data_IF_064681483017
#
_entry.id   IF_064681483017
#
_cell.length_a   1.000
_cell.length_b   1.000
_cell.length_c   1.000
_cell.angle_alpha   90.00
_cell.angle_beta   90.00
_cell.angle_gamma   90.00
#
_symmetry.space_group_name_H-M   'P 1'
#
loop_
_entity.id
_entity.type
_entity.pdbx_description
1 polymer ?
#
# COMPACT_ATOMS: atom_id res chain seq x y z
N UNK A 1 9.00 7.90 27.03
CA UNK A 1 8.77 7.06 25.98
C UNK A 1 10.76 6.11 25.48
N UNK A 2 10.36 5.49 24.78
CA UNK A 2 11.45 4.99 23.94
C UNK A 2 11.17 5.35 23.04
N UNK A 3 12.99 5.84 22.12
CA UNK A 3 12.76 6.34 20.97
C UNK A 3 12.82 5.32 20.04
N UNK A 4 12.16 4.93 18.45
CA UNK A 4 12.44 4.40 17.38
C UNK A 4 13.17 4.61 17.06
N UNK A 5 14.59 3.24 17.13
CA UNK A 5 15.84 2.81 16.66
C UNK A 5 15.82 2.70 15.30
N UNK A 6 16.92 3.52 14.39
CA UNK A 6 16.54 3.20 12.95
C UNK A 6 18.06 3.11 12.28
N UNK A 7 18.17 1.37 11.80
CA UNK A 7 19.34 2.18 10.77
C UNK A 7 19.38 2.54 9.26
N UNK A 8 19.85 3.18 8.73
CA UNK A 8 19.95 3.31 7.44
C UNK A 8 21.11 2.50 6.38
N UNK A 9 20.77 2.12 5.17
CA UNK A 9 22.18 1.13 4.81
C UNK A 9 21.67 2.04 3.30
N UNK A 10 22.70 2.43 2.46
CA UNK A 10 22.61 3.24 1.42
C UNK A 10 24.03 3.55 0.98
N UNK A 11 23.98 3.48 -0.41
CA UNK A 11 25.93 3.76 -0.64
C UNK A 11 26.58 4.98 -1.48
N UNK A 12 25.42 6.04 -0.91
CA UNK A 12 25.55 7.31 -1.43
C UNK A 12 25.68 7.87 0.87
N UNK A 13 27.11 8.33 0.36
CA UNK A 13 27.47 9.13 1.93
C UNK A 13 25.84 10.22 2.30
N UNK A 14 25.59 11.12 1.12
CA UNK A 14 25.04 12.57 1.20
C UNK A 14 23.35 12.06 1.55
N UNK A 15 23.21 10.66 0.70
CA UNK A 15 21.73 10.37 1.30
C UNK A 15 21.93 9.68 2.71
N UNK A 16 23.15 8.87 3.22
CA UNK A 16 23.07 8.62 4.70
C UNK A 16 23.09 9.74 5.59
N UNK A 17 23.53 11.01 5.60
CA UNK A 17 23.68 12.08 6.06
C UNK A 17 22.34 12.66 6.10
N UNK A 18 21.83 13.12 5.15
CA UNK A 18 19.95 13.82 4.59
C UNK A 18 19.49 12.69 5.82
N UNK A 19 19.15 11.12 5.52
CA UNK A 19 18.64 10.44 6.22
C UNK A 19 18.59 10.42 7.89
N UNK A 20 19.93 10.66 8.04
CA UNK A 20 20.26 10.88 9.40
C UNK A 20 19.89 12.39 10.02
N UNK A 21 19.92 13.28 9.00
CA UNK A 21 19.40 14.41 9.98
C UNK A 21 17.67 14.64 9.90
N UNK A 22 16.89 13.80 9.04
CA UNK A 22 15.85 13.79 8.83
C UNK A 22 15.02 12.79 9.82
N UNK A 23 15.67 11.83 10.37
CA UNK A 23 15.11 10.81 11.48
C UNK A 23 15.63 11.16 12.59
N UNK A 24 16.67 12.17 12.60
CA UNK A 24 16.75 13.13 14.14
C UNK A 24 16.29 14.01 14.64
N UNK A 25 15.87 14.72 13.63
CA UNK A 25 14.71 15.53 13.37
C UNK A 25 13.33 15.83 14.29
N UNK A 26 13.25 14.47 14.11
CA UNK A 26 11.62 13.73 14.43
C UNK A 26 11.88 13.16 16.21
N UNK A 27 11.05 13.66 17.40
CA UNK A 27 11.94 13.48 18.42
C UNK A 27 10.96 11.97 19.32
N UNK A 28 10.53 11.55 18.07
CA UNK A 28 10.03 9.54 18.65
C UNK A 28 10.85 9.18 18.33
N UNK A 29 12.02 9.62 17.22
CA UNK A 29 12.81 8.49 16.64
C UNK A 29 14.51 8.90 16.86
N UNK A 30 15.49 7.95 16.68
CA UNK A 30 16.84 8.11 16.25
C UNK A 30 17.68 7.29 15.72
N UNK A 31 18.47 8.20 14.65
CA UNK A 31 19.34 7.42 13.76
C UNK A 31 20.61 6.50 14.71
N UNK A 32 20.75 5.34 14.70
CA UNK A 32 21.60 4.41 15.63
C UNK A 32 22.54 4.29 14.82
N UNK A 33 22.36 4.22 13.49
CA UNK A 33 23.58 4.11 12.53
C UNK A 33 23.39 4.09 11.48
N UNK A 34 24.31 4.13 10.58
CA UNK A 34 24.33 4.10 8.99
C UNK A 34 25.24 3.12 8.35
N UNK A 35 24.96 2.86 7.35
CA UNK A 35 25.65 1.52 6.53
C UNK A 35 25.91 1.72 5.02
N UNK A 36 27.60 2.10 4.24
CA UNK A 36 27.52 1.97 2.89
C UNK A 36 26.74 0.91 2.06
N UNK A 37 27.21 -0.23 2.95
CA UNK A 37 27.17 -1.87 2.20
C UNK A 37 26.26 -2.51 3.33
N UNK A 38 26.00 -4.03 2.43
CA UNK A 38 24.89 -5.23 3.17
C UNK A 38 26.04 -6.05 4.22
N UNK A 39 27.27 -5.91 4.11
CA UNK A 39 28.36 -6.46 5.10
C UNK A 39 28.42 -5.52 6.11
N UNK A 40 28.92 -4.15 6.38
CA UNK A 40 28.72 -3.35 7.47
C UNK A 40 27.56 -3.39 7.79
N UNK A 41 26.26 -3.71 7.45
CA UNK A 41 25.03 -3.37 7.49
C UNK A 41 24.78 -4.60 8.85
N UNK A 42 25.26 -5.84 8.36
CA UNK A 42 24.90 -6.94 9.03
C UNK A 42 25.35 -6.95 10.49
N UNK A 43 26.52 -6.17 10.80
CA UNK A 43 27.18 -6.35 12.16
C UNK A 43 26.72 -4.90 12.61
N UNK A 44 26.57 -4.12 12.08
CA UNK A 44 25.79 -2.77 12.87
C UNK A 44 24.14 -3.24 13.25
N UNK A 45 23.43 -4.45 12.63
CA UNK A 45 22.11 -4.79 12.84
C UNK A 45 22.42 -5.88 14.20
N UNK A 46 23.13 -6.18 14.28
CA UNK A 46 23.79 -7.28 15.19
C UNK A 46 24.00 -6.55 16.92
N UNK A 47 25.00 -5.40 16.68
CA UNK A 47 25.52 -4.28 17.58
C UNK A 47 24.45 -3.55 18.28
N UNK A 48 23.80 -2.89 17.08
CA UNK A 48 22.54 -1.49 17.80
C UNK A 48 21.53 -2.54 17.82
N UNK A 49 21.01 -3.76 17.16
CA UNK A 49 19.69 -4.05 17.21
C UNK A 49 18.49 -3.40 16.81
N UNK A 50 18.49 -2.08 16.07
CA UNK A 50 17.40 -1.48 15.55
C UNK A 50 15.97 -1.99 15.29
N UNK A 51 15.22 -1.09 15.60
CA UNK A 51 13.85 -1.19 14.95
C UNK A 51 13.19 -1.41 14.13
N UNK A 52 13.86 -0.07 13.25
CA UNK A 52 13.51 -0.19 11.78
C UNK A 52 14.86 0.09 10.89
N UNK A 53 14.86 -0.89 9.74
CA UNK A 53 15.85 -0.81 9.19
C UNK A 53 15.29 0.21 7.90
N UNK A 54 16.13 1.05 6.68
CA UNK A 54 15.95 1.63 5.97
C UNK A 54 17.00 0.98 4.98
N UNK A 55 16.39 0.67 3.45
CA UNK A 55 16.85 -0.23 3.05
C UNK A 55 17.14 -0.09 1.26
N UNK A 56 18.58 0.79 0.94
CA UNK A 56 18.44 1.31 -0.75
C UNK A 56 18.64 -0.26 -1.45
N UNK A 57 17.20 0.23 -2.49
CA UNK A 57 17.45 -0.86 -3.64
C UNK A 57 18.68 -1.02 -4.29
N UNK A 58 19.42 -0.11 -4.97
CA UNK A 58 20.76 -0.17 -5.50
C UNK A 58 21.54 0.15 -4.84
N UNK A 59 22.48 -0.64 -5.11
CA UNK A 59 23.82 -0.86 -4.37
C UNK A 59 24.74 -1.40 -5.14
N UNK A 60 26.24 -1.21 -5.02
CA UNK A 60 27.33 -1.90 -6.00
C UNK A 60 27.52 -3.18 -5.38
N UNK A 61 27.81 -4.07 -5.72
CA UNK A 61 28.33 -5.31 -5.28
C UNK A 61 27.27 -6.72 -4.99
N UNK A 62 26.46 -5.84 -4.15
CA UNK A 62 25.07 -7.15 -3.93
C UNK A 62 23.73 -6.17 -3.83
N UNK A 63 22.76 -6.93 -4.79
CA UNK A 63 21.58 -5.94 -4.91
C UNK A 63 20.73 -6.02 -3.33
N UNK A 64 20.50 -4.51 -2.92
CA UNK A 64 19.66 -4.56 -1.81
C UNK A 64 18.35 -5.93 -1.29
N UNK A 65 17.53 -6.59 -2.70
CA UNK A 65 17.30 -7.77 -2.86
C UNK A 65 17.31 -8.41 -2.28
N UNK A 66 18.92 -9.02 -2.67
CA UNK A 66 19.47 -10.86 -2.15
C UNK A 66 19.95 -10.12 -0.15
N UNK A 67 20.29 -9.30 0.08
CA UNK A 67 20.43 -8.31 1.59
C UNK A 67 19.07 -8.75 2.24
N UNK A 68 18.23 -8.22 1.36
CA UNK A 68 16.52 -8.60 2.18
C UNK A 68 16.30 -9.83 1.77
N UNK A 69 16.73 -11.15 1.19
CA UNK A 69 15.80 -11.90 1.58
C UNK A 69 16.61 -12.86 2.73
N UNK A 70 17.48 -12.73 2.51
CA UNK A 70 19.10 -13.22 3.93
C UNK A 70 18.27 -12.86 4.92
N UNK A 71 18.34 -11.40 5.12
CA UNK A 71 17.76 -10.67 6.28
C UNK A 71 16.73 -11.44 6.82
N UNK A 72 15.47 -11.37 6.03
CA UNK A 72 14.10 -11.71 6.35
C UNK A 72 14.14 -13.27 6.84
N UNK A 73 14.88 -14.09 6.37
CA UNK A 73 15.01 -15.29 6.35
C UNK A 73 15.94 -15.80 7.87
N UNK A 74 17.10 -14.78 8.01
CA UNK A 74 18.01 -15.17 9.39
C UNK A 74 17.38 -14.22 10.90
N UNK A 75 16.84 -13.11 10.63
CA UNK A 75 16.42 -11.98 11.50
C UNK A 75 15.36 -11.46 10.99
N UNK A 76 14.04 -11.92 10.61
CA UNK A 76 12.86 -10.50 10.02
C UNK A 76 12.97 -9.80 11.13
N UNK A 77 13.03 -8.88 10.43
CA UNK A 77 13.28 -7.11 11.14
C UNK A 77 12.12 -6.25 10.30
N UNK A 78 11.39 -5.00 10.73
CA UNK A 78 10.77 -3.49 9.93
C UNK A 78 11.74 -3.57 8.73
N UNK A 79 11.36 -3.28 7.43
CA UNK A 79 12.33 -2.75 6.55
C UNK A 79 10.98 -1.95 5.63
N UNK A 80 11.91 -1.04 5.62
CA UNK A 80 11.64 0.19 4.66
C UNK A 80 12.15 0.24 3.63
N UNK A 81 11.68 0.36 2.14
CA UNK A 81 12.93 0.39 1.12
C UNK A 81 12.75 1.60 0.52
N UNK A 82 14.24 1.89 -0.34
CA UNK A 82 14.44 3.22 -0.50
C UNK A 82 14.54 3.04 -1.76
N UNK A 83 13.58 3.57 -2.72
CA UNK A 83 13.54 3.35 -4.44
C UNK A 83 13.90 4.35 -5.05
N UNK A 84 14.47 4.83 -6.35
CA UNK A 84 14.37 5.57 -6.99
C UNK A 84 13.24 5.27 -7.53
N UNK A 85 12.62 6.71 -8.58
CA UNK A 85 11.58 6.54 -9.60
C UNK A 85 11.43 6.24 -11.30
N UNK A 86 12.55 4.70 -11.51
CA UNK A 86 12.61 4.37 -12.12
C UNK A 86 11.82 3.24 -12.72
N UNK A 87 11.71 2.53 -13.75
CA UNK A 87 10.57 1.61 -14.16
C UNK A 87 11.55 0.40 -13.54
N UNK A 88 12.89 0.24 -13.26
CA UNK A 88 13.95 -1.09 -12.79
C UNK A 88 13.17 -0.68 -11.55
N UNK A 89 13.73 0.47 -11.14
CA UNK A 89 13.53 0.34 -9.37
C UNK A 89 12.19 -0.19 -9.02
N UNK A 90 10.94 0.29 -9.95
CA UNK A 90 9.65 -0.18 -9.30
C UNK A 90 9.47 -1.47 -9.41
N UNK A 91 9.37 -2.42 -10.27
CA UNK A 91 9.71 -3.85 -10.01
C UNK A 91 10.29 -4.67 -9.30
N UNK A 92 11.67 -3.76 -8.74
CA UNK A 92 12.70 -4.48 -7.74
C UNK A 92 11.88 -4.14 -7.01
N UNK A 93 11.24 -3.00 -6.21
CA UNK A 93 10.54 -2.42 -5.15
C UNK A 93 8.98 -3.59 -4.59
N UNK A 94 8.53 -3.65 -6.09
CA UNK A 94 7.59 -4.89 -5.77
C UNK A 94 7.65 -5.99 -4.87
N UNK A 95 8.90 -6.67 -5.64
CA UNK A 95 9.23 -7.82 -5.30
C UNK A 95 10.23 -7.73 -3.73
N UNK A 96 10.53 -6.56 -3.57
CA UNK A 96 11.32 -6.60 -2.22
C UNK A 96 10.36 -6.52 -1.04
N UNK A 97 8.86 -6.01 -1.38
CA UNK A 97 7.69 -6.34 -0.37
C UNK A 97 6.85 -7.15 -0.68
N UNK A 98 7.21 -8.68 -1.81
CA UNK A 98 6.62 -10.02 -1.58
C UNK A 98 7.78 -10.17 -0.63
N UNK A 99 8.90 -10.36 -0.41
CA UNK A 99 10.12 -10.89 0.19
C UNK A 99 9.99 -10.23 1.79
N UNK A 100 9.04 -9.40 2.14
CA UNK A 100 8.52 -9.32 3.37
C UNK A 100 8.93 -7.67 3.96
N UNK A 101 9.20 -7.11 3.03
CA UNK A 101 9.91 -5.87 2.99
C UNK A 101 7.62 -5.01 3.25
N UNK A 102 7.90 -3.85 4.59
CA UNK A 102 6.55 -3.70 4.86
C UNK A 102 6.07 -2.08 3.91
N UNK A 103 7.50 -1.51 3.24
CA UNK A 103 6.54 -0.12 2.78
C UNK A 103 8.15 0.24 2.27
N UNK A 104 7.40 1.45 1.02
CA UNK A 104 8.64 1.53 0.13
C UNK A 104 8.90 3.16 0.36
N UNK A 105 9.77 4.04 0.10
CA UNK A 105 9.71 5.56 -0.36
C UNK A 105 10.41 5.87 -1.42
N UNK A 106 10.49 6.85 -2.05
CA UNK A 106 11.00 7.29 -3.50
C UNK A 106 12.10 8.42 -2.99
N UNK A 107 13.72 8.67 -3.63
CA UNK A 107 14.45 9.35 -3.15
C UNK A 107 13.81 10.50 -3.84
N UNK A 108 14.14 11.76 -3.43
CA UNK A 108 13.92 13.02 -3.27
C UNK A 108 14.73 13.17 -4.88
N UNK A 109 13.91 14.55 -5.52
CA UNK A 109 14.75 14.41 -6.89
C UNK A 109 15.30 16.05 -5.96
N UNK A 110 16.74 16.13 -5.22
CA UNK A 110 17.70 17.17 -5.56
C UNK A 110 17.48 18.21 -5.75
N UNK A 111 16.98 19.33 -5.17
CA UNK A 111 16.57 20.81 -5.46
C UNK A 111 15.10 21.43 -5.62
N UNK A 112 14.33 20.81 -4.56
CA UNK A 112 13.55 21.59 -4.10
C UNK A 112 13.08 21.55 -2.74
N UNK A 113 13.17 22.74 -1.95
CA UNK A 113 12.99 22.91 -0.59
C UNK A 113 12.11 22.50 0.38
N UNK A 114 11.21 22.95 -0.38
CA UNK A 114 9.66 22.00 -0.10
C UNK A 114 9.30 20.78 -0.33
N UNK A 115 9.95 20.37 -1.49
CA UNK A 115 9.76 18.79 -1.40
C UNK A 115 10.66 17.94 -0.02
N UNK A 116 11.68 18.63 -0.08
CA UNK A 116 12.54 17.88 1.72
C UNK A 116 11.77 18.00 2.84
N UNK A 117 10.83 19.15 2.62
CA UNK A 117 9.78 18.90 4.68
C UNK A 117 8.97 17.93 3.89
N UNK A 118 8.32 17.69 2.94
CA UNK A 118 6.67 16.79 2.88
C UNK A 118 7.98 15.14 2.92
N UNK A 119 8.99 15.16 2.05
CA UNK A 119 10.18 14.18 2.31
C UNK A 119 10.09 13.84 3.70
N UNK A 120 10.55 14.65 4.51
CA UNK A 120 11.09 14.32 5.98
C UNK A 120 9.56 13.50 6.89
N UNK A 121 8.39 14.16 6.31
CA UNK A 121 7.33 13.58 6.91
C UNK A 121 6.93 12.31 6.86
N UNK A 122 6.79 12.14 5.20
CA UNK A 122 7.10 10.76 4.57
C UNK A 122 7.71 10.27 4.85
N UNK A 123 8.58 9.86 5.32
CA UNK A 123 9.39 9.37 5.77
C UNK A 123 9.71 8.84 7.17
N UNK A 124 9.47 9.44 8.42
CA UNK A 124 8.62 9.77 9.42
C UNK A 124 7.37 8.41 9.58
N UNK A 125 6.34 8.94 8.97
CA UNK A 125 5.37 8.18 8.64
C UNK A 125 5.53 6.14 8.40
N UNK A 126 6.44 6.44 7.42
CA UNK A 126 6.39 4.76 7.23
C UNK A 126 7.35 4.46 8.21
N UNK A 127 8.59 5.11 8.74
CA UNK A 127 8.90 4.51 9.94
C UNK A 127 8.36 4.15 11.10
N UNK A 128 7.55 5.08 11.97
CA UNK A 128 6.36 4.85 12.55
C UNK A 128 5.85 3.42 12.00
N UNK A 129 5.08 3.59 11.14
CA UNK A 129 4.41 2.60 10.63
C UNK A 129 5.19 1.52 10.60
N UNK A 130 6.15 0.98 10.33
CA UNK A 130 7.27 -0.04 10.17
C UNK A 130 7.52 -0.66 11.92
N UNK A 131 7.67 0.33 12.62
CA UNK A 131 8.06 -0.15 13.72
C UNK A 131 7.09 -0.37 14.58
N UNK A 132 5.69 0.19 14.31
CA UNK A 132 4.96 -1.05 15.28
C UNK A 132 4.25 -2.33 14.35
N UNK A 133 4.36 -2.37 12.83
CA UNK A 133 4.32 -3.52 12.18
C UNK A 133 4.36 -4.97 12.83
N UNK A 134 3.64 -5.53 13.53
CA UNK A 134 3.84 -6.69 13.72
C UNK A 134 4.27 -7.93 12.61
N UNK A 135 5.78 -7.82 13.03
CA UNK A 135 6.46 -8.96 11.84
C UNK A 135 5.74 -9.74 13.07
N UNK A 136 4.86 -10.59 12.96
CA UNK A 136 4.60 -12.18 12.85
C UNK A 136 5.76 -12.77 11.63
N UNK A 137 6.97 -13.66 11.81
CA UNK A 137 7.85 -14.22 11.76
C UNK A 137 7.19 -14.66 10.03
N UNK A 138 8.07 -13.96 9.35
CA UNK A 138 7.03 -14.29 7.59
C UNK A 138 6.70 -15.86 7.75
N UNK A 139 5.89 -16.38 7.70
CA UNK A 139 5.61 -17.98 7.62
C UNK A 139 4.48 -17.48 6.39
N UNK A 140 5.46 -17.86 4.89
CA UNK A 140 4.20 -17.74 3.65
C UNK A 140 3.20 -18.35 4.04
N UNK A 141 2.02 -17.07 3.84
CA UNK A 141 0.53 -17.92 4.34
C UNK A 141 0.64 -18.46 2.52
N UNK A 142 -0.30 -19.74 2.85
CA UNK A 142 -0.80 -20.42 1.31
C UNK A 142 -0.89 -19.89 1.09
N UNK A 143 -1.16 -20.01 -0.11
CA UNK A 143 -1.82 -19.15 -1.45
C UNK A 143 -3.50 -19.35 -1.18
N UNK A 144 -4.34 -18.16 -0.67
CA UNK A 144 -5.92 -18.58 -0.26
C UNK A 144 -6.36 -19.69 -1.52
N UNK A 145 -6.75 -20.62 -1.12
CA UNK A 145 -7.64 -21.53 -2.60
C UNK A 145 -8.70 -20.57 -3.03
N UNK A 146 -8.59 -21.33 -4.15
CA UNK A 146 -9.66 -20.07 -5.25
C UNK A 146 -10.89 -20.41 -4.83
N UNK A 147 -11.48 -19.07 -4.92
CA UNK A 147 -13.06 -19.37 -4.41
C UNK A 147 -13.80 -20.05 -5.88
N UNK A 148 -14.97 -20.52 -5.37
CA UNK A 148 -15.47 -21.08 -6.20
C UNK A 148 -16.32 -20.43 -7.13
N UNK A 149 -15.97 -20.65 -8.90
CA UNK A 149 -16.93 -19.54 -9.52
C UNK A 149 -18.48 -20.18 -9.59
N UNK A 150 -18.94 -18.88 -9.12
CA UNK A 150 -20.44 -18.68 -9.53
C UNK A 150 -20.78 -18.24 -10.90
N UNK A 151 -22.46 -18.14 -11.44
CA UNK A 151 -22.75 -17.07 -12.30
C UNK A 151 -22.53 -15.74 -12.38
N UNK A 152 -21.91 -15.38 -13.63
CA UNK A 152 -21.99 -13.68 -13.23
C UNK A 152 -23.10 -12.88 -13.42
N UNK A 153 -22.75 -11.65 -12.27
CA UNK A 153 -23.65 -11.13 -11.46
C UNK A 153 -23.97 -9.87 -12.81
N UNK A 154 -24.84 -8.93 -12.28
CA UNK A 154 -25.10 -8.36 -13.10
C UNK A 154 -24.01 -7.19 -12.98
N UNK A 155 -24.11 -6.44 -14.02
CA UNK A 155 -22.99 -5.45 -14.56
C UNK A 155 -23.01 -4.20 -13.36
N UNK A 156 -23.65 -3.89 -12.46
CA UNK A 156 -24.45 -3.38 -11.76
C UNK A 156 -23.23 -3.56 -10.22
N UNK A 157 -22.85 -4.77 -10.03
CA UNK A 157 -22.47 -4.82 -9.08
C UNK A 157 -21.05 -4.71 -9.09
N UNK A 158 -20.01 -3.88 -7.92
CA UNK A 158 -18.44 -4.06 -8.08
C UNK A 158 -18.39 -3.53 -6.74
N UNK A 159 -16.69 -4.10 -6.40
CA UNK A 159 -16.10 -3.73 -5.17
C UNK A 159 -14.94 -2.50 -5.00
N UNK A 160 -15.29 -2.12 -4.09
CA UNK A 160 -14.44 -0.77 -4.13
C UNK A 160 -13.32 -0.81 -2.99
N UNK A 161 -12.04 -1.28 -3.13
CA UNK A 161 -10.53 -1.39 -2.69
C UNK A 161 -10.29 -0.07 -2.29
N UNK A 162 -10.21 -0.01 -0.60
CA UNK A 162 -8.77 1.53 -0.70
C UNK A 162 -7.61 0.22 0.15
N UNK A 163 -6.54 1.13 0.20
CA UNK A 163 -4.98 0.25 0.84
C UNK A 163 -3.59 1.57 0.81
N UNK A 164 -3.14 1.25 1.74
CA UNK A 164 -1.55 2.19 1.73
C UNK A 164 -0.69 1.17 2.54
N UNK A 165 -0.42 1.72 3.63
CA UNK A 165 0.78 0.54 4.00
C UNK A 165 0.33 -0.61 3.45
N UNK A 166 1.37 -1.87 3.17
CA UNK A 166 1.13 -3.47 3.33
C UNK A 166 0.01 -3.37 2.30
N UNK A 167 -0.89 -2.82 1.62
CA UNK A 167 -1.73 -2.84 0.69
C UNK A 167 -1.41 -3.71 -0.17
N UNK A 168 -0.44 -3.40 -1.14
CA UNK A 168 -0.16 -4.41 -2.18
C UNK A 168 0.16 -5.70 -1.70
N UNK A 169 0.52 -6.31 -0.59
CA UNK A 169 0.68 -7.74 -0.36
C UNK A 169 -1.21 -7.98 -0.08
N UNK A 170 -2.03 -7.09 0.04
CA UNK A 170 -3.52 -7.08 0.66
C UNK A 170 -4.31 -7.83 -0.07
N UNK A 171 -3.79 -6.54 -1.32
CA UNK A 171 -4.80 -6.34 -2.57
C UNK A 171 -4.62 -7.51 -3.35
N UNK A 172 -3.36 -8.19 -3.13
CA UNK A 172 -3.01 -9.76 -3.90
C UNK A 172 -3.61 -10.48 -3.25
N UNK A 173 -3.79 -11.14 -1.99
CA UNK A 173 -4.57 -11.71 -1.52
C UNK A 173 -5.88 -12.27 -1.86
N UNK A 174 -6.66 -10.93 -1.68
CA UNK A 174 -7.58 -10.34 -2.09
C UNK A 174 -8.18 -10.72 -3.44
N UNK A 175 -7.17 -10.78 -4.29
CA UNK A 175 -7.67 -10.86 -5.99
C UNK A 175 -7.01 -12.07 -6.60
N UNK A 176 -6.22 -12.75 -6.27
CA UNK A 176 -5.51 -14.18 -6.55
C UNK A 176 -6.97 -15.19 -6.49
N UNK A 177 -7.56 -14.79 -5.45
CA UNK A 177 -8.62 -16.37 -5.40
C UNK A 177 -9.90 -15.76 -6.36
N UNK A 178 -10.16 -15.20 -6.60
CA UNK A 178 -11.13 -14.44 -7.57
C UNK A 178 -11.37 -15.26 -9.06
N UNK A 179 -12.16 -15.96 -8.91
CA UNK A 179 -12.79 -16.15 -10.68
C UNK A 179 -12.75 -15.34 -11.76
N UNK A 180 -13.06 -15.51 -13.07
CA UNK A 180 -13.09 -14.77 -13.89
C UNK A 180 -14.86 -14.62 -13.99
N UNK A 181 -15.53 -14.64 -13.51
CA UNK A 181 -16.90 -14.13 -13.05
C UNK A 181 -17.12 -13.19 -12.09
N UNK A 182 -16.15 -12.71 -11.24
CA UNK A 182 -16.39 -11.65 -10.31
C UNK A 182 -16.66 -10.54 -10.96
N UNK A 183 -17.42 -9.93 -9.91
CA UNK A 183 -17.74 -8.33 -10.08
C UNK A 183 -16.80 -7.65 -10.49
N UNK A 184 -16.76 -6.38 -10.87
CA UNK A 184 -15.51 -5.32 -11.38
C UNK A 184 -15.41 -4.94 -10.19
N UNK A 185 -13.65 -5.30 -9.55
CA UNK A 185 -12.97 -4.13 -8.93
C UNK A 185 -12.28 -3.23 -9.03
N UNK A 186 -12.78 -1.80 -8.01
CA UNK A 186 -11.89 -0.51 -8.63
C UNK A 186 -11.03 -0.20 -7.11
N UNK A 187 -9.70 -0.32 -7.24
CA UNK A 187 -8.55 -0.39 -6.40
C UNK A 187 -8.38 1.28 -5.98
N UNK A 188 -7.93 1.78 -5.48
CA UNK A 188 -7.44 3.05 -4.91
C UNK A 188 -6.10 2.78 -3.85
N UNK A 189 -4.88 2.38 -4.22
CA UNK A 189 -3.75 2.16 -3.54
C UNK A 189 -2.90 3.25 -3.67
N UNK A 190 -2.53 3.82 -2.39
CA UNK A 190 -1.63 4.94 -2.16
C UNK A 190 0.05 4.51 -2.55
N UNK A 191 0.29 5.18 -3.60
CA UNK A 191 1.24 4.61 -4.56
C UNK A 191 1.69 5.87 -5.31
N UNK A 192 3.03 6.54 -5.59
CA UNK A 192 3.57 7.06 -6.44
C UNK A 192 3.67 6.87 -8.06
N UNK A 193 3.64 8.13 -9.13
CA UNK A 193 3.54 8.07 -10.48
C UNK A 193 4.25 6.32 -10.92
N UNK A 194 4.03 5.64 -11.97
CA UNK A 194 4.87 4.75 -12.17
C UNK A 194 5.10 3.59 -11.85
N UNK A 195 4.87 3.26 -10.43
CA UNK A 195 4.56 2.04 -9.80
C UNK A 195 3.44 1.35 -9.69
N UNK A 196 2.29 2.59 -10.11
CA UNK A 196 0.75 1.53 -10.08
C UNK A 196 0.71 0.67 -11.60
N UNK A 197 1.26 1.45 -12.48
CA UNK A 197 1.55 0.60 -13.53
C UNK A 197 2.03 -0.80 -13.33
N UNK A 198 3.23 -0.94 -13.04
CA UNK A 198 4.49 -2.16 -12.84
C UNK A 198 3.17 -3.13 -11.78
N UNK A 199 2.72 -2.48 -10.63
CA UNK A 199 1.84 -2.98 -9.81
C UNK A 199 0.66 -3.86 -10.42
N UNK A 200 -0.35 -3.14 -11.04
CA UNK A 200 -1.10 -3.64 -12.16
C UNK A 200 -0.63 -5.10 -12.78
N UNK A 201 0.20 -4.20 -13.85
CA UNK A 201 0.76 -5.76 -14.15
C UNK A 201 1.46 -6.89 -13.64
N UNK A 202 1.99 -7.05 -12.63
CA UNK A 202 2.16 -7.40 -11.95
C UNK A 202 1.41 -8.59 -11.62
N UNK A 203 -0.01 -8.22 -10.53
CA UNK A 203 -1.40 -8.05 -10.48
C UNK A 203 -2.03 -9.39 -11.68
N UNK A 204 -1.95 -8.52 -12.70
CA UNK A 204 -1.93 -9.66 -14.37
C UNK A 204 -1.74 -10.29 -14.60
N UNK A 205 -0.35 -11.04 -14.31
CA UNK A 205 0.39 -12.22 -13.84
C UNK A 205 -0.52 -13.11 -13.20
N UNK A 206 -0.54 -12.60 -12.24
CA UNK A 206 -0.78 -13.55 -10.50
C UNK A 206 -1.93 -13.80 -10.31
N UNK A 207 -3.65 -13.17 -11.03
CA UNK A 207 -4.71 -13.40 -10.94
C UNK A 207 -5.02 -13.89 -12.50
N UNK A 208 -6.52 -14.29 -11.73
CA UNK A 208 -7.23 -15.34 -13.14
C UNK A 208 -7.85 -13.56 -13.73
N UNK A 209 -8.38 -12.84 -12.60
CA UNK A 209 -9.40 -11.65 -13.65
C UNK A 209 -8.08 -10.91 -13.67
N UNK A 210 -8.22 -9.90 -15.03
CA UNK A 210 -7.39 -9.56 -15.50
C UNK A 210 -7.62 -7.95 -14.65
N UNK A 211 -6.32 -7.53 -14.43
CA UNK A 211 -6.10 -6.37 -13.93
C UNK A 211 -4.97 -5.46 -14.95
N UNK A 212 -5.24 -4.06 -14.41
CA UNK A 212 -4.88 -3.10 -15.40
C UNK A 212 -4.99 -1.65 -14.42
N UNK A 213 -4.28 -0.43 -15.00
CA UNK A 213 -4.41 0.54 -14.77
C UNK A 213 -5.64 1.31 -15.38
N UNK A 214 -6.22 1.78 -14.34
CA UNK A 214 -7.26 2.91 -14.73
C UNK A 214 -7.53 3.17 -15.90
N UNK A 215 -7.94 3.80 -16.78
CA UNK A 215 -7.71 4.99 -18.17
C UNK A 215 -9.09 5.74 -17.89
N UNK A 216 -8.93 6.95 -18.30
CA UNK A 216 -10.27 7.69 -18.26
C UNK A 216 -10.94 7.26 -19.05
N UNK A 217 -12.23 7.62 -18.55
CA UNK A 217 -13.90 6.73 -19.91
C UNK A 217 -13.89 5.65 -20.16
N UNK A 218 -12.95 5.06 -19.50
CA UNK A 218 -13.19 2.90 -20.11
C UNK A 218 -14.22 2.59 -19.43
N UNK A 219 -15.12 1.82 -20.04
CA UNK A 219 -16.19 0.84 -19.03
C UNK A 219 -15.57 -0.42 -17.48
N UNK A 220 -16.16 0.14 -16.92
CA UNK A 220 -16.35 -0.94 -15.68
C UNK A 220 -16.65 -1.99 -15.99
N UNK A 221 -15.94 -3.44 -16.14
CA UNK A 221 -16.34 -4.80 -16.80
C UNK A 221 -15.99 -5.59 -15.38
N UNK A 222 -16.87 -6.58 -15.21
CA UNK A 222 -17.25 -7.89 -14.49
C UNK A 222 -15.51 -8.82 -14.86
N UNK A 223 -15.05 -9.21 -13.77
CA UNK A 223 -13.83 -10.16 -14.35
C UNK A 223 -12.45 -9.06 -14.55
N UNK A 224 -12.37 -7.95 -14.20
CA UNK A 224 -11.27 -6.69 -14.02
C UNK A 224 -11.02 -6.38 -12.57
N UNK A 225 -10.00 -5.86 -12.62
CA UNK A 225 -9.80 -4.80 -11.98
C UNK A 225 -8.77 -4.07 -11.51
N UNK A 226 -9.23 -3.05 -11.67
CA UNK A 226 -8.93 -1.36 -12.11
C UNK A 226 -7.71 -0.89 -11.09
N UNK A 227 -6.90 -0.21 -11.39
CA UNK A 227 -5.80 0.40 -10.45
C UNK A 227 -5.59 1.54 -10.76
N UNK A 228 -6.14 2.60 -9.59
CA UNK A 228 -5.86 4.31 -9.65
C UNK A 228 -4.42 4.61 -10.28
N UNK A 229 -4.40 4.91 -10.98
CA UNK A 229 -2.88 5.62 -11.62
C UNK A 229 -2.46 6.49 -10.73
N UNK A 230 -1.21 6.61 -10.16
CA UNK A 230 -0.39 7.47 -9.31
C UNK A 230 -0.27 8.81 -10.02
N UNK A 231 -0.45 9.48 -8.44
CA UNK A 231 -0.83 11.28 -8.97
C UNK A 231 -2.28 11.57 -9.61
N UNK A 232 -2.51 10.57 -9.83
CA UNK A 232 -4.50 10.95 -10.26
C UNK A 232 -5.21 10.47 -9.25
N UNK A 233 -6.08 11.22 -9.33
CA UNK A 233 -7.54 10.49 -9.01
C UNK A 233 -8.23 9.75 -9.29
N UNK A 234 -8.92 8.65 -9.17
CA UNK A 234 -10.13 7.64 -9.89
C UNK A 234 -11.08 8.06 -9.08
N UNK A 235 -12.30 7.74 -9.95
CA UNK A 235 -13.33 8.24 -9.55
C UNK A 235 -14.35 6.93 -10.39
N UNK A 236 -15.53 6.52 -9.36
CA UNK A 236 -16.81 5.42 -10.42
C UNK A 236 -17.61 6.91 -10.91
N UNK A 237 -17.69 6.73 -12.34
CA UNK A 237 -18.50 7.54 -12.87
C UNK A 237 -19.89 6.53 -13.63
N UNK A 238 -20.82 7.11 -13.92
CA UNK A 238 -21.71 6.84 -14.58
C UNK A 238 -22.21 7.35 -15.69
N UNK A 239 -22.35 6.38 -17.08
CA UNK A 239 -22.56 6.80 -18.67
C UNK A 239 -23.85 5.99 -18.99
N UNK A 240 -25.46 6.72 -18.76
CA UNK A 240 -26.98 5.59 -18.89
C UNK A 240 -26.85 4.42 -17.84
N UNK A 241 -26.89 3.86 -18.71
CA UNK A 241 -26.75 2.05 -17.83
C UNK A 241 -25.37 1.20 -17.49
N UNK A 242 -24.52 2.40 -17.56
CA UNK A 242 -23.19 1.60 -17.71
C UNK A 242 -22.19 2.62 -16.46
N UNK A 243 -21.22 1.35 -15.94
CA UNK A 243 -20.58 2.32 -14.86
C UNK A 243 -19.18 2.49 -15.74
N UNK A 244 -17.94 3.32 -15.52
CA UNK A 244 -17.30 4.24 -16.64
C UNK A 244 -15.98 4.85 -15.46
N UNK A 245 -14.75 4.34 -15.60
CA UNK A 245 -13.51 4.98 -14.58
C UNK A 245 -13.74 6.41 -15.02
N UNK A 246 -13.28 7.52 -14.47
CA UNK A 246 -13.06 8.46 -14.85
C UNK A 246 -12.27 9.27 -13.69
N UNK A 247 -11.15 9.35 -14.22
CA UNK A 247 -9.55 9.63 -14.32
C UNK A 247 -8.99 11.46 -14.12
N UNK A 248 -9.09 12.30 -12.90
CA UNK A 248 -9.21 13.48 -12.88
C UNK A 248 -7.47 14.09 -11.65
N UNK A 249 -6.75 15.28 -12.10
CA UNK A 249 -5.71 16.00 -11.83
C UNK A 249 -6.23 16.75 -10.40
N UNK A 250 -6.96 16.24 -9.42
CA UNK A 250 -8.03 17.04 -8.37
C UNK A 250 -6.78 17.61 -7.61
N UNK A 251 -7.48 18.23 -6.79
CA UNK A 251 -6.34 18.91 -5.40
C UNK A 251 -6.13 17.26 -4.49
N UNK A 252 -4.85 17.13 -3.70
CA UNK A 252 -4.95 16.16 -3.13
C UNK A 252 -5.31 16.21 -1.95
N UNK A 253 -6.07 14.63 -1.59
CA UNK A 253 -7.08 14.29 -0.29
C UNK A 253 -6.94 13.95 0.16
N UNK A 254 -6.59 14.17 1.77
CA UNK A 254 -6.05 14.40 2.98
C UNK A 254 -4.68 13.51 2.74
N UNK A 255 -3.79 14.45 1.94
CA UNK A 255 -2.65 14.50 1.50
C UNK A 255 -2.24 13.48 0.41
N UNK A 256 -3.47 13.38 -0.37
CA UNK A 256 -2.80 11.82 -0.92
C UNK A 256 -3.43 12.17 -2.55
N UNK A 257 -2.84 11.71 -3.96
CA UNK A 257 -3.42 11.50 -4.96
C UNK A 257 -2.77 9.99 -5.68
N UNK A 258 -3.25 8.98 -5.45
CA UNK A 258 -4.72 8.78 -5.12
C UNK A 258 -4.88 8.93 -4.03
N UNK A 259 -6.17 9.42 -3.78
CA UNK A 259 -7.07 9.25 -2.55
C UNK A 259 -8.23 8.20 -2.32
N UNK A 260 -7.91 7.12 -1.16
CA UNK A 260 -9.31 6.04 -1.00
C UNK A 260 -10.48 7.29 -0.60
N UNK A 261 -10.39 8.30 -0.46
CA UNK A 261 -11.84 8.68 0.18
C UNK A 261 -12.54 9.32 -1.36
N UNK A 262 -11.72 9.87 -2.03
CA UNK A 262 -12.46 10.43 -3.32
C UNK A 262 -12.45 9.31 -4.32
N UNK A 263 -12.03 7.93 -4.66
CA UNK A 263 -12.94 6.82 -4.83
C UNK A 263 -14.47 6.31 -3.95
N UNK A 264 -14.07 6.53 -3.00
CA UNK A 264 -15.41 6.05 -2.29
C UNK A 264 -16.40 6.81 -1.85
N UNK A 265 -16.30 7.76 -2.43
CA UNK A 265 -17.54 8.57 -2.14
C UNK A 265 -18.35 8.55 -3.91
N UNK A 266 -17.29 8.54 -4.50
CA UNK A 266 -17.83 8.45 -5.99
C UNK A 266 -18.90 6.74 -5.94
N UNK A 267 -18.16 5.97 -5.82
CA UNK A 267 -19.12 4.51 -5.24
C UNK A 267 -20.66 4.62 -4.81
N UNK A 268 -20.14 5.12 -3.16
CA UNK A 268 -21.83 5.61 -2.68
C UNK A 268 -22.79 6.51 -3.76
N UNK A 269 -22.11 7.86 -4.47
CA UNK A 269 -22.85 8.11 -5.48
C UNK A 269 -23.51 7.49 -6.17
N UNK A 270 -22.64 6.62 -6.71
CA UNK A 270 -22.92 6.27 -8.29
C UNK A 270 -23.36 4.63 -8.07
N UNK A 271 -22.93 3.92 -7.33
CA UNK A 271 -23.28 2.69 -6.71
C UNK A 271 -24.15 2.07 -5.73
N UNK A 272 -24.02 3.16 -4.28
CA UNK A 272 -24.94 2.68 -3.40
C UNK A 272 -25.19 1.35 -3.00
N UNK A 273 -26.41 0.88 -2.51
CA UNK A 273 -26.19 -0.52 -2.46
C UNK A 273 -25.82 -1.73 -3.12
N UNK A 274 -25.31 -1.59 -4.77
CA UNK A 274 -24.22 -2.47 -5.16
C UNK A 274 -23.22 -2.17 -5.29
N UNK A 275 -22.32 -1.66 -4.51
CA UNK A 275 -20.86 -1.80 -4.20
C UNK A 275 -20.90 -2.27 -2.79
N UNK A 276 -19.63 -2.96 -2.61
CA UNK A 276 -19.22 -3.57 -1.46
C UNK A 276 -17.99 -3.02 -1.33
N UNK A 277 -17.90 -2.18 0.00
CA UNK A 277 -16.07 -1.51 0.35
C UNK A 277 -15.76 -2.00 1.14
N UNK A 278 -14.43 -2.32 0.91
CA UNK A 278 -13.27 -3.23 1.43
C UNK A 278 -12.01 -1.93 1.59
N UNK A 279 -11.54 -1.93 3.18
CA UNK A 279 -10.78 -1.07 3.25
C UNK A 279 -9.48 -2.19 3.89
N UNK A 280 -8.52 -2.07 3.43
CA UNK A 280 -7.50 -2.63 3.61
C UNK A 280 -6.27 -1.90 4.52
N UNK A 281 -5.33 -2.74 5.23
CA UNK A 281 -4.38 -2.25 5.82
C UNK A 281 -3.72 -0.76 5.29
N UNK A 282 -3.94 0.45 6.18
CA UNK A 282 -3.38 1.92 6.27
C UNK A 282 -3.36 2.08 7.92
N UNK A 283 -2.16 2.45 8.41
CA UNK A 283 -2.18 2.96 9.69
C UNK A 283 -3.43 3.50 10.09
N UNK A 284 -3.95 3.53 11.04
CA UNK A 284 -5.01 3.87 12.04
C UNK A 284 -5.71 5.27 12.55
N UNK A 285 -4.35 6.28 11.87
CA UNK A 285 -4.42 7.50 12.35
C UNK A 285 -4.45 8.71 11.64
N UNK A 286 -4.85 8.18 10.14
CA UNK A 286 -6.04 8.76 9.56
C UNK A 286 -7.36 9.09 9.94
N UNK A 287 -7.71 10.33 10.27
CA UNK A 287 -8.93 10.62 11.07
C UNK A 287 -10.37 10.21 10.21
N UNK A 288 -10.26 9.13 10.26
CA UNK A 288 -11.60 8.50 9.69
C UNK A 288 -13.41 8.55 10.51
N UNK A 289 -13.62 10.47 10.65
CA UNK A 289 -15.01 10.70 10.83
C UNK A 289 -15.82 10.96 9.27
N UNK A 290 -14.52 10.85 8.34
CA UNK A 290 -15.69 11.56 7.21
C UNK A 290 -16.04 10.29 6.54
N UNK A 291 -14.71 9.31 6.24
CA UNK A 291 -15.54 7.43 5.42
C UNK A 291 -16.21 6.66 5.82
N UNK A 292 -16.91 7.27 6.95
CA UNK A 292 -17.83 6.21 8.20
C UNK A 292 -19.17 6.93 7.84
N UNK A 293 -19.27 8.10 7.29
CA UNK A 293 -20.19 8.59 7.51
C UNK A 293 -21.23 8.82 5.84
N UNK A 294 -20.38 8.94 4.76
CA UNK A 294 -20.98 8.82 3.91
C UNK A 294 -21.33 7.30 3.39
N UNK A 295 -20.59 6.28 4.12
CA UNK A 295 -20.91 4.36 4.12
C UNK A 295 -22.30 4.02 4.93
N UNK A 296 -22.99 5.24 5.98
CA UNK A 296 -23.85 4.77 6.28
C UNK A 296 -25.02 5.41 6.10
N UNK A 297 -24.98 6.49 5.38
CA UNK A 297 -26.09 7.24 3.96
C UNK A 297 -26.79 6.61 3.09
N UNK A 298 -25.80 5.37 2.83
CA UNK A 298 -26.11 4.50 1.71
C UNK A 298 -26.24 3.15 2.29
N UNK A 299 -27.61 2.65 1.99
CA UNK A 299 -28.10 0.68 2.62
C UNK A 299 -27.14 -0.04 2.05
N UNK A 300 -25.58 -0.54 2.62
CA UNK A 300 -25.06 -1.37 1.38
C UNK A 300 -23.92 -1.83 2.78
N UNK A 301 -24.10 -3.30 2.42
CA UNK A 301 -22.72 -4.08 3.38
C UNK A 301 -21.20 -3.74 3.24
N UNK A 302 -20.98 -3.36 4.45
CA UNK A 302 -19.22 -3.36 4.34
C UNK A 302 -18.64 -4.38 4.95
N UNK A 303 -18.12 -5.23 4.23
CA UNK A 303 -17.36 -6.37 4.92
C UNK A 303 -15.90 -5.77 5.81
N UNK A 304 -15.60 -5.37 6.88
CA UNK A 304 -14.46 -5.74 7.82
C UNK A 304 -13.67 -7.25 7.85
N UNK A 305 -12.45 -6.84 7.21
CA UNK A 305 -11.38 -8.29 7.46
C UNK A 305 -11.03 -8.44 8.79
N UNK A 306 -11.26 -9.79 9.31
CA UNK A 306 -10.67 -9.62 10.60
C UNK A 306 -8.73 -9.86 10.41
N UNK A 307 -8.42 -9.16 10.53
CA UNK A 307 -7.18 -8.56 10.92
C UNK A 307 -6.48 -7.39 10.93
N UNK A 308 -6.63 -6.76 12.31
CA UNK A 308 -6.46 -5.62 12.72
C UNK A 308 -7.20 -3.94 12.17
N UNK A 309 -8.11 -3.56 12.87
CA UNK A 309 -8.12 -2.73 13.87
C UNK A 309 -9.74 -2.39 14.94
N UNK A 310 -9.69 -2.93 16.30
CA UNK A 310 -10.81 -2.62 17.00
C UNK A 310 -10.59 -1.21 17.17
N UNK A 311 -12.33 -0.52 17.25
CA UNK A 311 -12.16 0.62 17.42
C UNK A 311 -13.28 0.59 19.10
N UNK A 312 -13.24 1.17 19.76
CA UNK A 312 -14.15 0.86 21.15
C UNK A 312 -15.63 1.72 21.18
N UNK A 313 -16.08 1.96 19.95
CA UNK A 313 -16.93 2.99 20.21
C UNK A 313 -18.25 2.58 20.27
N UNK A 314 -18.58 0.91 19.90
CA UNK A 314 -20.03 0.63 19.33
C UNK A 314 -19.97 -0.74 20.22
N UNK A 315 -20.68 -0.56 20.98
CA UNK A 315 -21.76 -1.83 21.52
C UNK A 315 -23.06 -2.17 20.41
N UNK A 316 -22.36 -3.19 19.68
CA UNK A 316 -23.83 -3.56 18.83
C UNK A 316 -23.64 -4.93 18.19
N UNK A 317 -23.94 -5.67 19.01
CA UNK A 317 -23.23 -7.27 18.50
C UNK A 317 -23.43 -7.36 16.64
N UNK A 318 -22.57 -8.25 16.06
CA UNK A 318 -22.68 -8.61 15.31
C UNK A 318 -23.35 -10.29 14.33
N UNK A 319 -24.58 -9.86 14.33
CA UNK A 319 -25.06 -10.94 13.18
C UNK A 319 -24.20 -11.72 12.08
N UNK A 320 -23.30 -12.91 12.41
CA UNK A 320 -22.51 -13.45 11.52
C UNK A 320 -23.88 -13.92 10.32
N UNK A 321 -24.03 -13.54 8.99
CA UNK A 321 -24.40 -15.04 8.44
C UNK A 321 -23.09 -15.32 7.38
N UNK A 322 -23.15 -16.85 7.25
CA UNK A 322 -22.34 -17.69 6.45
C UNK A 322 -23.41 -17.85 5.70
N UNK A 323 -22.92 -17.78 4.54
CA UNK A 323 -23.29 -18.76 3.84
C UNK A 323 -22.81 -19.06 2.41
#
# INVERSE_FOLDING_TARGET
MSKIRVLSVDDSALMRQIMTEIINSHSDMEMVATAPDPLVARDLIKKFNPDVLTLDVEMPRMDGLDFLEKLMRLRPMPVVMVSSLTGKGSEVTLRALELGAIDFVTKPQLGIREGMLAYSEMIAEKVRTAARARIAAHKPMAAPATLKAGPLLSSEKLIAIGASTGGTEAIRHVLQPLPLSSPAVIITQHMPPGFTHSFAERLNKLCQISVKEAEDGERVLPGHAYIAPGDKHMELARSGANYLIKVHDGPPVNRHRPSVDVLFHSVAKHAGRNAVGVILTGMATMALPECWRCTRQAPGPLLKTKQVVWCSACRARPSIWVA
#
